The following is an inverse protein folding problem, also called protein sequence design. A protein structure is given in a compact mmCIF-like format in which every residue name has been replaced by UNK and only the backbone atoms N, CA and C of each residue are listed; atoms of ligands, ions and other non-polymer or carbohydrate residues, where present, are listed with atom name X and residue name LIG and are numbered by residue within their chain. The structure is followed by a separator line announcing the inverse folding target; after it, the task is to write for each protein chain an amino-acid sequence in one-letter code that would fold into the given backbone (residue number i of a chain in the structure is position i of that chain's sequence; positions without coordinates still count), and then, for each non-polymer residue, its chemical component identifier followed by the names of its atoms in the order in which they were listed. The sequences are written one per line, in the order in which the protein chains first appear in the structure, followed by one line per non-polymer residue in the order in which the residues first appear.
data_IF_631309977679
#
_entry.id   IF_631309977679
#
_cell.length_a   1.000
_cell.length_b   1.000
_cell.length_c   1.000
_cell.angle_alpha   90.00
_cell.angle_beta   90.00
_cell.angle_gamma   90.00
#
_symmetry.space_group_name_H-M   'P 1'
#
loop_
_entity.id
_entity.type
_entity.pdbx_description
1 polymer ?
#
# COMPACT_ATOMS: atom_id res chain seq x y z
N UNK A 1 -52.25 12.87 23.25
CA UNK A 1 -51.24 12.71 22.86
C UNK A 1 -51.53 11.27 22.53
N UNK A 2 -51.94 11.41 20.64
CA UNK A 2 -52.44 10.07 20.51
C UNK A 2 -51.27 8.65 20.68
N UNK A 3 -51.47 7.60 21.18
CA UNK A 3 -50.93 6.56 20.83
C UNK A 3 -49.56 6.27 19.62
N UNK A 4 -50.53 6.81 18.54
CA UNK A 4 -49.67 6.58 17.03
C UNK A 4 -48.79 7.86 17.06
N UNK A 5 -48.64 8.88 17.90
CA UNK A 5 -47.70 9.74 17.42
C UNK A 5 -46.09 9.06 18.35
N UNK A 6 -46.35 8.56 19.32
CA UNK A 6 -45.36 7.84 20.29
C UNK A 6 -44.97 6.72 19.88
N UNK A 7 -45.39 5.86 19.18
CA UNK A 7 -45.15 4.37 18.50
C UNK A 7 -44.31 4.88 16.84
N UNK A 8 -44.60 6.23 16.54
CA UNK A 8 -44.42 6.73 15.49
C UNK A 8 -42.42 7.51 15.84
N UNK A 9 -42.40 8.25 16.96
CA UNK A 9 -41.35 8.89 17.47
C UNK A 9 -40.57 7.33 17.86
N UNK A 10 -41.03 6.49 18.62
CA UNK A 10 -39.99 5.77 18.79
C UNK A 10 -39.36 4.64 17.52
N UNK A 11 -39.84 4.43 16.30
CA UNK A 11 -40.04 3.91 14.95
C UNK A 11 -38.27 4.36 14.28
N UNK A 12 -39.16 6.14 14.59
CA UNK A 12 -38.21 6.83 13.44
C UNK A 12 -36.62 7.23 14.50
N UNK A 13 -36.75 6.63 15.51
CA UNK A 13 -35.38 7.05 16.53
C UNK A 13 -34.88 5.80 16.45
N UNK A 14 -35.46 5.10 16.20
CA UNK A 14 -34.71 3.09 15.81
C UNK A 14 -33.79 3.27 14.97
N UNK A 15 -34.32 3.71 14.03
CA UNK A 15 -34.12 3.39 12.19
C UNK A 15 -32.91 4.63 12.24
N UNK A 16 -33.28 5.48 12.82
CA UNK A 16 -31.96 6.51 12.95
C UNK A 16 -31.16 6.00 13.30
N UNK A 17 -30.97 6.16 14.49
CA UNK A 17 -29.73 5.07 15.79
C UNK A 17 -29.12 4.48 14.64
N UNK A 18 -29.75 3.38 14.39
CA UNK A 18 -29.03 2.06 13.20
C UNK A 18 -28.55 2.41 11.79
N UNK A 19 -28.92 3.90 11.32
CA UNK A 19 -28.48 4.44 10.38
C UNK A 19 -27.04 4.70 10.85
N UNK A 20 -27.26 5.83 11.92
CA UNK A 20 -25.93 6.67 12.71
C UNK A 20 -24.90 5.81 12.96
N UNK A 21 -25.28 3.87 13.35
CA UNK A 21 -24.18 3.60 14.18
C UNK A 21 -23.58 2.56 12.41
N UNK A 22 -24.68 2.29 11.53
CA UNK A 22 -23.39 1.82 10.14
C UNK A 22 -22.70 3.02 9.45
N UNK A 23 -23.59 3.90 9.51
CA UNK A 23 -22.30 5.51 8.72
C UNK A 23 -21.06 5.39 9.63
N UNK A 24 -20.78 5.32 10.12
CA UNK A 24 -19.86 5.66 11.38
C UNK A 24 -19.08 4.27 11.44
N UNK A 25 -19.31 3.41 11.21
CA UNK A 25 -18.73 1.96 11.44
C UNK A 25 -18.04 1.81 9.81
N UNK A 26 -19.07 2.61 8.66
CA UNK A 26 -18.60 1.98 7.38
C UNK A 26 -17.09 3.36 7.13
N UNK A 27 -17.62 4.68 8.18
CA UNK A 27 -16.48 5.42 7.90
C UNK A 27 -14.96 5.12 8.39
N UNK A 28 -15.31 4.14 9.69
CA UNK A 28 -13.80 4.10 10.45
C UNK A 28 -13.52 2.68 9.26
N UNK A 29 -14.19 1.70 8.68
CA UNK A 29 -13.99 0.45 7.89
C UNK A 29 -12.85 1.47 6.69
N UNK A 30 -13.20 2.73 6.02
CA UNK A 30 -13.08 3.40 5.15
C UNK A 30 -11.61 4.32 5.38
N UNK A 31 -11.47 4.97 6.75
CA UNK A 31 -10.28 5.57 6.97
C UNK A 31 -9.06 4.41 7.40
N UNK A 32 -9.27 3.01 7.72
CA UNK A 32 -8.41 2.49 7.89
C UNK A 32 -8.09 2.02 6.56
N UNK A 33 -8.60 1.63 5.63
CA UNK A 33 -8.38 1.22 4.27
C UNK A 33 -7.44 2.38 3.77
N UNK A 34 -7.73 3.42 3.68
CA UNK A 34 -7.21 4.50 3.50
C UNK A 34 -5.95 4.77 3.70
N UNK A 35 -5.40 4.45 5.04
CA UNK A 35 -4.27 4.79 5.83
C UNK A 35 -3.21 3.73 5.66
N UNK A 36 -3.89 2.54 5.52
CA UNK A 36 -3.33 1.21 4.58
C UNK A 36 -2.60 1.21 3.24
N UNK A 37 -3.39 1.62 2.46
CA UNK A 37 -3.31 2.13 1.10
C UNK A 37 -2.08 3.38 0.86
N UNK A 38 -2.21 4.41 2.08
CA UNK A 38 -1.30 5.47 2.24
C UNK A 38 0.15 4.87 2.49
N UNK A 39 0.58 3.85 3.25
CA UNK A 39 1.41 3.35 4.41
C UNK A 39 1.65 2.07 3.02
N UNK A 40 1.22 1.51 2.15
CA UNK A 40 1.53 0.98 1.28
C UNK A 40 2.31 1.62 0.10
N UNK A 41 1.75 2.74 -0.05
CA UNK A 41 2.19 3.84 -0.87
C UNK A 41 3.53 4.35 -0.43
N UNK A 42 3.60 4.90 0.32
CA UNK A 42 4.48 5.17 0.94
C UNK A 42 5.74 4.67 0.96
N UNK A 43 5.68 3.37 1.69
CA UNK A 43 7.28 2.63 1.77
C UNK A 43 7.57 1.96 0.38
N UNK A 44 6.29 2.01 -0.74
CA UNK A 44 6.67 2.16 -2.14
C UNK A 44 7.41 3.17 -2.65
N UNK A 45 7.39 4.22 -2.59
CA UNK A 45 8.03 5.58 -3.09
C UNK A 45 9.29 5.67 -2.40
N UNK A 46 9.02 5.30 -0.80
CA UNK A 46 10.57 5.16 -0.04
C UNK A 46 11.63 4.09 -0.81
N UNK A 47 11.14 3.12 -0.97
CA UNK A 47 12.31 1.70 -1.64
C UNK A 47 12.55 2.60 -3.35
N UNK A 48 11.90 2.90 -3.94
CA UNK A 48 11.72 3.48 -5.51
C UNK A 48 12.64 4.89 -5.25
N UNK A 49 12.71 5.79 -4.35
CA UNK A 49 13.15 6.58 -4.34
C UNK A 49 14.97 6.88 -3.36
N UNK A 50 14.87 5.56 -2.92
CA UNK A 50 16.49 5.22 -2.09
C UNK A 50 17.10 4.50 -3.64
N UNK A 51 16.48 3.67 -4.08
CA UNK A 51 17.03 2.87 -5.37
C UNK A 51 17.87 4.19 -6.59
N UNK A 52 16.85 5.19 -6.43
CA UNK A 52 17.28 5.87 -7.45
C UNK A 52 18.32 7.09 -6.98
N UNK A 53 18.27 7.18 -5.36
CA UNK A 53 19.81 7.60 -4.95
C UNK A 53 20.88 7.12 -5.01
N UNK A 54 20.76 5.80 -5.33
CA UNK A 54 21.95 4.68 -5.64
C UNK A 54 22.22 4.67 -6.44
N UNK A 55 21.48 4.74 -7.45
CA UNK A 55 21.93 4.89 -9.10
C UNK A 55 22.54 5.71 -9.45
N UNK A 56 22.19 7.38 -8.70
CA UNK A 56 22.50 8.67 -9.21
C UNK A 56 23.05 9.69 -8.21
N UNK A 57 22.96 9.26 -6.69
CA UNK A 57 23.38 10.30 -5.88
C UNK A 57 24.34 9.84 -5.26
N UNK A 58 25.34 10.92 -4.14
CA UNK A 58 26.58 11.00 -4.01
C UNK A 58 27.01 10.36 -2.75
N UNK A 59 26.02 9.63 -1.89
CA UNK A 59 26.40 8.64 -0.67
C UNK A 59 25.82 7.19 -1.02
N UNK A 60 26.56 6.09 -1.35
CA UNK A 60 26.16 4.81 -1.38
C UNK A 60 25.94 4.65 -0.12
N UNK A 61 26.06 4.56 0.86
CA UNK A 61 26.76 3.58 2.65
C UNK A 61 24.91 3.65 2.96
N UNK A 62 24.71 5.52 2.91
CA UNK A 62 23.27 5.50 3.94
C UNK A 62 22.12 4.95 3.07
N UNK A 63 22.18 5.50 1.43
CA UNK A 63 20.97 4.69 0.37
C UNK A 63 21.21 3.11 0.56
N UNK A 64 22.45 2.43 0.40
CA UNK A 64 21.89 1.14 0.84
C UNK A 64 21.10 0.81 2.16
N UNK A 65 21.31 1.14 3.05
CA UNK A 65 20.54 0.94 4.34
C UNK A 65 19.47 1.42 4.36
N UNK A 66 18.75 2.13 3.68
CA UNK A 66 17.75 2.76 3.70
C UNK A 66 16.72 1.77 2.78
N UNK A 67 17.13 1.54 1.23
CA UNK A 67 16.86 0.36 0.56
C UNK A 67 16.19 -0.76 1.52
N UNK A 68 17.73 -1.46 1.99
CA UNK A 68 17.91 -3.04 2.60
C UNK A 68 16.58 -2.37 3.82
N UNK A 69 16.49 -1.36 4.51
CA UNK A 69 14.95 -1.14 5.24
C UNK A 69 13.77 -1.26 5.15
N UNK A 70 14.24 -0.71 3.69
CA UNK A 70 12.13 -0.79 3.05
C UNK A 70 12.36 -1.83 2.70
N UNK A 71 12.87 -2.29 2.30
CA UNK A 71 12.79 -4.07 1.72
C UNK A 71 12.32 -4.88 2.67
N UNK A 72 12.97 -5.15 3.73
CA UNK A 72 12.31 -5.92 5.25
C UNK A 72 11.16 -5.23 5.69
N UNK A 73 10.49 -3.96 5.60
CA UNK A 73 8.90 -3.86 5.58
C UNK A 73 7.83 -4.46 4.88
N UNK A 74 8.61 -5.00 3.92
CA UNK A 74 7.36 -5.33 2.46
C UNK A 74 6.52 -5.89 3.18
N UNK A 75 7.41 -7.54 3.83
CA UNK A 75 6.24 -8.32 4.51
C UNK A 75 5.26 -8.45 5.22
N UNK A 76 5.74 -6.51 6.15
CA UNK A 76 4.73 -6.16 7.49
C UNK A 76 3.78 -5.58 6.85
N UNK A 77 4.13 -4.66 5.82
CA UNK A 77 3.15 -3.78 4.95
C UNK A 77 2.32 -4.14 4.53
N UNK A 78 2.54 -5.39 3.58
CA UNK A 78 1.88 -5.90 2.54
C UNK A 78 1.53 -7.25 2.74
N UNK A 79 1.32 -7.88 4.45
CA UNK A 79 1.13 -8.92 4.48
C UNK A 79 -0.32 -9.50 4.37
N UNK A 80 -1.35 -8.40 4.09
CA UNK A 80 -2.51 -8.71 3.52
C UNK A 80 -2.80 -9.15 1.81
N UNK A 81 -1.45 -8.95 1.04
CA UNK A 81 -1.37 -9.02 -0.56
C UNK A 81 -0.33 -10.23 -0.47
N UNK A 82 -1.20 -10.92 -0.92
CA UNK A 82 -0.86 -12.68 -1.50
C UNK A 82 0.37 -12.29 -2.49
N UNK A 83 0.35 -11.58 -3.31
CA UNK A 83 1.01 -11.48 -4.68
C UNK A 83 2.54 -11.04 -4.19
N UNK A 84 2.51 -9.86 -3.49
CA UNK A 84 3.44 -8.88 -2.92
C UNK A 84 4.58 -9.99 -1.95
N UNK A 85 3.63 -10.76 -1.14
CA UNK A 85 4.94 -11.70 -0.20
C UNK A 85 5.23 -12.67 -1.06
N UNK A 86 4.48 -13.38 -2.24
CA UNK A 86 4.99 -14.59 -2.91
C UNK A 86 6.59 -14.02 -3.90
N UNK A 87 6.53 -12.70 -4.18
CA UNK A 87 7.10 -12.29 -4.97
C UNK A 87 8.34 -11.99 -3.87
N UNK A 88 8.49 -11.28 -2.55
CA UNK A 88 9.18 -11.07 -1.84
C UNK A 88 10.01 -12.59 -0.97
N UNK A 89 9.33 -13.42 -0.97
CA UNK A 89 9.84 -14.89 -0.71
C UNK A 89 10.41 -15.47 -1.93
N UNK A 90 10.39 -15.29 -3.04
CA UNK A 90 11.11 -15.47 -4.20
C UNK A 90 11.89 -15.01 -4.30
N UNK A 91 11.98 -13.64 -4.02
CA UNK A 91 13.20 -12.69 -4.11
C UNK A 91 14.24 -12.63 -2.99
N UNK A 92 14.03 -13.45 -1.72
CA UNK A 92 14.65 -13.86 -0.40
C UNK A 92 15.62 -14.90 -0.29
N UNK A 93 14.15 -15.91 -1.21
CA UNK A 93 15.18 -17.73 -1.41
C UNK A 93 15.83 -17.55 -2.86
N UNK A 94 15.65 -16.45 -3.73
CA UNK A 94 16.55 -16.29 -4.94
C UNK A 94 16.99 -15.23 -5.04
N UNK A 95 18.08 -14.46 -5.01
CA UNK A 95 17.87 -12.77 -5.18
C UNK A 95 18.52 -12.86 -6.66
N UNK A 96 17.40 -12.96 -7.47
CA UNK A 96 17.79 -12.45 -9.18
C UNK A 96 17.28 -11.51 -9.63
N UNK A 97 18.01 -11.13 -10.59
CA UNK A 97 17.46 -9.42 -10.65
C UNK A 97 16.27 -9.83 -11.72
N UNK A 98 15.41 -10.78 -11.89
CA UNK A 98 13.75 -11.65 -12.58
C UNK A 98 13.10 -11.26 -10.86
N UNK A 99 13.52 -11.93 -9.73
CA UNK A 99 12.62 -12.11 -8.83
C UNK A 99 12.71 -10.63 -8.43
N UNK A 100 14.04 -9.61 -8.88
CA UNK A 100 13.39 -8.61 -8.06
C UNK A 100 12.88 -7.43 -8.71
N UNK A 101 12.72 -7.84 -10.29
CA UNK A 101 11.70 -6.96 -11.05
C UNK A 101 10.20 -7.40 -11.33
N UNK A 102 10.20 -9.17 -10.75
CA UNK A 102 8.70 -9.44 -10.56
C UNK A 102 8.17 -8.66 -8.83
N UNK A 103 9.15 -8.62 -7.95
CA UNK A 103 8.98 -7.81 -6.55
C UNK A 103 7.96 -5.94 -6.67
N UNK A 104 9.22 -5.69 -7.41
CA UNK A 104 9.27 -4.15 -7.96
C UNK A 104 7.85 -3.90 -9.03
N UNK A 105 7.52 -4.52 -9.69
CA UNK A 105 6.09 -4.46 -10.66
C UNK A 105 5.02 -5.06 -9.78
N UNK A 106 4.74 -5.86 -8.64
CA UNK A 106 3.56 -6.35 -8.16
C UNK A 106 3.81 -4.75 -6.93
N UNK A 107 4.71 -4.36 -5.82
CA UNK A 107 4.36 -3.03 -5.13
C UNK A 107 3.77 -2.32 -5.59
N UNK A 108 4.01 -1.56 -6.59
CA UNK A 108 3.16 -0.61 -6.90
C UNK A 108 1.14 -0.70 -7.54
N UNK A 109 0.87 -1.81 -7.82
CA UNK A 109 0.21 -2.60 -8.04
C UNK A 109 -0.96 -2.87 -6.79
N UNK A 110 0.08 -3.60 -5.54
CA UNK A 110 -0.66 -2.96 -4.55
C UNK A 110 -0.77 -2.06 -3.73
N UNK A 111 -0.03 -1.13 -3.76
CA UNK A 111 -0.19 0.17 -3.28
C UNK A 111 -1.01 0.75 -4.02
N UNK A 112 -1.93 0.76 -5.19
CA UNK A 112 -3.10 0.95 -6.24
C UNK A 112 -2.34 2.33 -6.53
N UNK A 113 -1.07 2.65 -7.71
CA UNK A 113 -0.38 3.38 -8.17
C UNK A 113 -0.57 3.11 -9.55
N UNK A 114 -1.36 4.00 -10.07
CA UNK A 114 -1.80 4.24 -11.82
C UNK A 114 -0.61 3.56 -12.75
N UNK A 115 -1.01 2.66 -13.48
CA UNK A 115 -0.75 2.37 -14.32
C UNK A 115 0.52 3.11 -15.22
N UNK A 116 0.43 4.40 -15.53
CA UNK A 116 1.18 5.96 -15.99
C UNK A 116 2.26 5.99 -15.10
N UNK A 117 2.24 5.51 -13.81
CA UNK A 117 3.38 5.63 -12.54
C UNK A 117 4.32 4.83 -12.76
N UNK A 118 3.85 3.43 -12.87
CA UNK A 118 4.11 2.10 -12.44
C UNK A 118 5.09 1.93 -14.53
N UNK A 119 5.01 2.46 -15.03
CA UNK A 119 5.45 2.05 -16.52
C UNK A 119 6.56 3.21 -16.56
N UNK A 120 6.59 4.57 -16.07
CA UNK A 120 7.88 5.44 -16.54
C UNK A 120 8.89 5.02 -14.99
N UNK A 121 8.14 4.55 -14.04
CA UNK A 121 9.05 4.71 -12.98
C UNK A 121 9.94 2.96 -13.43
N UNK A 122 9.19 2.44 -13.71
CA UNK A 122 9.81 0.72 -13.91
C UNK A 122 10.60 0.64 -15.50
N UNK A 123 10.41 1.72 -16.74
CA UNK A 123 11.01 1.42 -17.00
C UNK A 123 12.32 2.49 -17.14
N UNK A 124 12.60 3.50 -16.25
CA UNK A 124 13.40 4.06 -15.99
C UNK A 124 14.36 2.92 -14.69
N UNK A 125 13.30 2.05 -14.09
CA UNK A 125 14.15 1.08 -13.48
C UNK A 125 15.13 -0.02 -13.86
N UNK A 126 14.34 -0.67 -15.48
CA UNK A 126 14.87 -2.04 -16.13
C UNK A 126 15.84 -1.49 -17.11
N UNK A 127 15.90 0.06 -17.10
CA UNK A 127 17.00 0.83 -18.47
C UNK A 127 18.33 1.06 -17.78
N UNK A 128 18.57 0.96 -16.51
CA UNK A 128 19.57 1.43 -15.42
C UNK A 128 20.44 -0.22 -15.06
N UNK A 129 20.75 -0.91 -16.15
CA UNK A 129 21.71 -2.14 -16.47
C UNK A 129 22.87 -1.69 -16.76
N UNK A 130 23.88 -1.88 -16.34
CA UNK A 130 25.13 -1.25 -16.55
C UNK A 130 25.33 -1.33 -18.05
N UNK A 131 25.91 -0.68 -18.97
CA UNK A 131 26.31 -0.08 -19.91
C UNK A 131 28.13 -0.12 -19.63
#
# INVERSE_FOLDING_TARGET
MDTVTIISGLLSGFVGGIGAIAASVFAYLKTDKLERRAKKRELTYQIFGNRHCLSNGPSESQSKHLVVTGLNQIPIVFFDDSEVVQAYDNFVANKSDENLRKLFEALPRAAGMKATVQHRHVMNFINLGPQ
#
